data_IF_835547412639
#
_entry.id   IF_835547412639
#
_cell.length_a   1.000
_cell.length_b   1.000
_cell.length_c   1.000
_cell.angle_alpha   90.00
_cell.angle_beta   90.00
_cell.angle_gamma   90.00
#
_symmetry.space_group_name_H-M   'P 1'
#
loop_
_entity.id
_entity.type
_entity.pdbx_description
1 polymer ?
#
# COMPACT_ATOMS: atom_id res chain seq x y z
N UNK A 1 32.63 8.55 39.80
CA UNK A 1 32.58 6.91 39.42
C UNK A 1 31.03 6.77 39.18
N UNK A 2 30.79 7.23 37.58
CA UNK A 2 29.10 7.46 37.18
C UNK A 2 29.57 7.65 35.16
N UNK A 3 30.50 8.44 35.17
CA UNK A 3 30.17 8.58 33.28
C UNK A 3 30.58 7.83 32.23
N UNK A 4 31.10 6.41 33.23
CA UNK A 4 31.32 5.35 32.02
C UNK A 4 29.94 4.20 32.08
N UNK A 5 28.81 4.64 33.14
CA UNK A 5 27.85 4.07 33.18
C UNK A 5 26.80 4.56 32.02
N UNK A 6 27.15 5.73 31.93
CA UNK A 6 26.43 7.13 30.52
C UNK A 6 26.63 6.51 29.15
N UNK A 7 27.94 6.08 29.09
CA UNK A 7 28.95 6.10 27.80
C UNK A 7 28.49 4.67 27.24
N UNK A 8 28.17 4.11 28.02
CA UNK A 8 27.47 2.13 28.14
C UNK A 8 26.40 2.55 28.15
N UNK A 9 25.41 3.30 28.02
CA UNK A 9 24.10 3.18 27.83
C UNK A 9 23.94 3.91 26.42
N UNK A 10 24.26 4.89 25.89
CA UNK A 10 24.60 5.99 24.56
C UNK A 10 25.40 4.60 23.73
N UNK A 11 26.06 3.52 23.94
CA UNK A 11 26.83 2.90 22.86
C UNK A 11 25.50 1.71 22.92
N UNK A 12 24.93 1.39 23.94
CA UNK A 12 23.77 0.46 23.39
C UNK A 12 23.31 0.88 22.57
N UNK A 13 22.34 2.05 22.67
CA UNK A 13 21.59 3.31 21.80
C UNK A 13 22.14 3.25 20.43
N UNK A 14 23.29 2.97 20.23
CA UNK A 14 23.54 3.54 19.03
C UNK A 14 23.75 1.91 17.55
N UNK A 15 23.98 0.97 18.41
CA UNK A 15 23.95 -0.49 17.62
C UNK A 15 22.72 -1.31 17.55
N UNK A 16 21.84 -0.36 17.90
CA UNK A 16 20.48 -1.60 16.76
C UNK A 16 19.96 -0.94 15.37
N UNK A 17 21.21 -1.03 14.52
CA UNK A 17 21.37 -1.21 13.56
C UNK A 17 20.80 -2.69 13.23
N UNK A 18 19.81 -3.65 13.07
CA UNK A 18 19.61 -4.69 12.89
C UNK A 18 19.91 -5.04 11.49
N UNK A 19 21.02 -5.75 11.26
CA UNK A 19 21.11 -5.92 9.93
C UNK A 19 20.82 -7.58 9.53
N UNK A 20 20.06 -7.24 8.26
CA UNK A 20 19.24 -8.43 7.67
C UNK A 20 17.85 -8.90 8.68
N UNK A 21 16.74 -8.12 8.03
CA UNK A 21 14.89 -8.66 8.33
C UNK A 21 14.96 -8.93 7.02
N UNK A 22 15.30 -10.25 6.40
CA UNK A 22 14.93 -10.91 5.17
C UNK A 22 13.74 -11.55 5.77
N UNK A 23 12.55 -11.02 5.82
CA UNK A 23 11.40 -11.29 5.93
C UNK A 23 9.98 -11.01 5.26
N UNK A 24 9.77 -11.53 4.26
CA UNK A 24 8.84 -10.87 3.14
C UNK A 24 7.57 -12.27 3.10
N UNK A 25 6.82 -12.12 3.99
CA UNK A 25 5.53 -12.89 4.22
C UNK A 25 4.34 -12.17 3.99
N UNK A 26 4.18 -12.15 2.64
CA UNK A 26 3.07 -10.82 1.92
C UNK A 26 1.81 -11.99 2.17
N UNK A 27 0.43 -11.25 2.94
CA UNK A 27 -0.45 -11.72 3.41
C UNK A 27 -1.61 -11.10 2.79
N UNK A 28 -2.54 -11.05 1.84
CA UNK A 28 -3.60 -10.33 1.83
C UNK A 28 -4.94 -10.96 1.82
N UNK A 29 -5.59 -10.94 2.73
CA UNK A 29 -6.69 -10.75 3.15
C UNK A 29 -8.08 -10.56 3.28
N UNK A 30 -9.46 -10.74 3.30
CA UNK A 30 -10.17 -9.59 3.10
C UNK A 30 -10.96 -9.75 4.35
N UNK A 31 -11.15 -8.49 4.90
CA UNK A 31 -11.30 -8.00 6.18
C UNK A 31 -12.66 -8.43 6.85
N UNK A 32 -13.46 -8.67 5.72
CA UNK A 32 -14.75 -9.74 5.78
C UNK A 32 -15.41 -10.42 4.66
N UNK A 33 -15.74 -11.30 5.02
CA UNK A 33 -16.10 -12.56 3.75
C UNK A 33 -17.03 -12.88 4.05
N UNK A 34 -18.07 -12.41 4.69
CA UNK A 34 -19.42 -12.33 4.76
C UNK A 34 -20.00 -11.16 3.70
N UNK A 35 -19.33 -10.49 3.60
CA UNK A 35 -19.93 -9.13 3.05
C UNK A 35 -19.58 -9.30 1.73
N UNK A 36 -21.09 -8.67 0.49
CA UNK A 36 -20.53 -8.64 -1.22
C UNK A 36 -20.06 -7.50 -1.08
N UNK A 37 -18.93 -7.22 -2.34
CA UNK A 37 -18.20 -6.48 -2.84
C UNK A 37 -18.49 -6.39 -4.11
N UNK A 38 -18.40 -5.83 -5.04
CA UNK A 38 -19.20 -5.74 -6.20
C UNK A 38 -17.59 -6.02 -6.89
N UNK A 39 -16.46 -5.79 -6.28
CA UNK A 39 -15.10 -5.96 -6.80
C UNK A 39 -14.49 -6.63 -5.93
N UNK A 40 -13.73 -7.90 -6.86
CA UNK A 40 -13.31 -8.73 -6.46
C UNK A 40 -11.88 -9.20 -6.80
N UNK A 41 -11.21 -8.85 -5.99
CA UNK A 41 -9.48 -9.15 -5.91
C UNK A 41 -9.02 -10.63 -5.76
N UNK A 42 -8.11 -11.25 -6.74
CA UNK A 42 -8.10 -12.85 -6.79
C UNK A 42 -6.03 -12.43 -7.06
N UNK A 43 -5.64 -13.91 -6.59
CA UNK A 43 -4.20 -13.92 -7.19
C UNK A 43 -2.92 -12.90 -7.39
N UNK A 44 -3.35 -12.24 -5.80
CA UNK A 44 -2.45 -11.06 -5.81
C UNK A 44 -0.99 -11.64 -5.67
N UNK A 45 -0.47 -11.23 -6.07
CA UNK A 45 1.35 -11.30 -5.79
C UNK A 45 2.43 -10.20 -5.92
N UNK A 46 3.25 -10.46 -4.92
CA UNK A 46 4.47 -8.91 -4.96
C UNK A 46 5.77 -9.45 -5.02
N UNK A 47 6.29 -9.13 -5.83
CA UNK A 47 7.69 -9.62 -6.18
C UNK A 47 8.81 -8.30 -5.89
N UNK A 48 10.06 -7.78 -5.34
CA UNK A 48 10.65 -6.96 -5.00
C UNK A 48 12.18 -7.75 -5.77
N UNK A 49 12.53 -7.10 -6.98
CA UNK A 49 13.46 -7.69 -8.03
C UNK A 49 13.74 -6.33 -8.30
N UNK A 50 15.67 -6.40 -7.92
CA UNK A 50 16.20 -5.07 -8.26
C UNK A 50 16.04 -3.66 -8.03
N UNK A 51 15.37 -3.48 -6.78
CA UNK A 51 15.01 -2.02 -6.37
C UNK A 51 13.44 -1.74 -6.71
N UNK A 52 12.87 -2.41 -7.65
CA UNK A 52 11.85 -2.83 -8.47
C UNK A 52 10.31 -3.26 -7.65
N UNK A 53 9.26 -3.31 -7.65
CA UNK A 53 8.33 -4.15 -7.03
C UNK A 53 7.23 -4.53 -8.24
N UNK A 54 7.33 -5.52 -8.45
CA UNK A 54 6.45 -6.25 -9.43
C UNK A 54 5.02 -6.28 -8.67
N UNK A 55 4.12 -6.09 -8.82
CA UNK A 55 2.73 -6.17 -8.40
C UNK A 55 1.62 -7.37 -9.52
N UNK A 56 1.32 -7.79 -9.26
CA UNK A 56 0.49 -8.45 -10.37
C UNK A 56 -1.04 -9.21 -9.31
N UNK A 57 -2.59 -9.18 -10.14
CA UNK A 57 -3.04 -9.90 -9.40
C UNK A 57 -4.70 -9.91 -10.79
N UNK A 58 -5.58 -10.57 -10.17
CA UNK A 58 -6.82 -10.53 -11.13
C UNK A 58 -8.12 -9.35 -10.59
N UNK A 59 -8.78 -8.21 -11.20
CA UNK A 59 -9.67 -7.65 -10.70
C UNK A 59 -10.80 -7.93 -11.29
N UNK A 60 -12.11 -8.45 -10.56
CA UNK A 60 -13.70 -8.76 -11.70
C UNK A 60 -13.88 -7.59 -11.10
N UNK A 61 -15.35 -7.05 -11.39
CA UNK A 61 -16.14 -6.09 -11.13
C UNK A 61 -17.76 -6.50 -11.41
N UNK A 62 -18.28 -6.14 -10.84
CA UNK A 62 -19.60 -6.26 -11.31
C UNK A 62 -20.68 -5.47 -11.42
N UNK A 63 -20.09 -4.22 -11.26
CA UNK A 63 -20.65 -2.81 -11.94
C UNK A 63 -19.73 -1.83 -12.37
N UNK A 64 -20.26 -1.29 -12.74
CA UNK A 64 -19.27 0.05 -12.85
C UNK A 64 -18.50 1.27 -12.20
N UNK A 65 -17.34 1.09 -11.69
CA UNK A 65 -16.82 1.97 -10.34
C UNK A 65 -17.07 3.20 -11.33
N UNK A 66 -17.74 4.04 -10.38
CA UNK A 66 -18.07 5.55 -10.68
C UNK A 66 -17.61 6.78 -9.77
N UNK A 67 -17.12 8.02 -9.80
CA UNK A 67 -16.31 8.59 -8.68
C UNK A 67 -17.64 9.49 -8.26
N UNK A 68 -16.89 10.06 -6.97
CA UNK A 68 -15.87 9.69 -6.02
C UNK A 68 -15.58 8.37 -5.74
N UNK A 69 -14.79 7.67 -5.27
CA UNK A 69 -14.53 6.66 -4.88
C UNK A 69 -13.23 6.90 -3.84
N UNK A 70 -14.12 6.55 -2.93
CA UNK A 70 -13.23 6.90 -1.06
C UNK A 70 -12.54 5.31 -0.86
N UNK A 71 -11.19 5.49 -0.47
CA UNK A 71 -10.35 4.66 0.42
C UNK A 71 -9.81 4.97 1.54
N UNK A 72 -10.12 4.38 2.55
CA UNK A 72 -9.37 4.64 4.05
C UNK A 72 -7.91 3.47 4.00
N UNK A 73 -6.87 4.25 4.32
CA UNK A 73 -5.92 3.12 4.23
C UNK A 73 -5.10 3.35 6.04
N UNK A 74 -4.87 2.36 6.34
CA UNK A 74 -4.15 2.20 8.13
C UNK A 74 -2.73 1.46 7.80
N UNK A 75 -1.95 2.21 7.59
CA UNK A 75 -0.33 1.52 8.27
C UNK A 75 -0.09 1.52 9.39
N UNK A 76 0.55 -0.02 9.42
CA UNK A 76 0.95 0.15 10.87
C UNK A 76 2.59 -0.57 10.94
N UNK A 77 3.58 -0.20 11.91
CA UNK A 77 4.34 -0.15 11.76
C UNK A 77 4.46 -1.48 12.85
N UNK A 78 5.22 -2.99 12.76
CA UNK A 78 5.47 -3.41 13.92
C UNK A 78 6.64 -3.04 14.68
N UNK A 79 6.88 -2.52 16.44
CA UNK A 79 8.27 -2.18 16.67
C UNK A 79 8.51 -3.21 17.77
N UNK A 80 9.38 -4.37 17.15
CA UNK A 80 9.98 -5.56 17.91
C UNK A 80 10.19 -5.05 19.28
N UNK A 81 11.28 -3.86 19.78
CA UNK A 81 11.72 -4.02 21.77
C UNK A 81 10.76 -3.60 22.57
N UNK A 82 9.18 -3.19 21.61
CA UNK A 82 8.46 -2.98 22.73
C UNK A 82 7.36 -4.04 22.19
N UNK A 83 7.03 -4.97 21.53
CA UNK A 83 6.41 -6.02 21.08
C UNK A 83 4.73 -5.04 20.58
N UNK A 84 4.83 -3.79 19.88
CA UNK A 84 3.19 -3.58 19.73
C UNK A 84 3.25 -2.73 18.00
N UNK A 85 2.23 -2.65 17.43
CA UNK A 85 1.67 -2.17 16.27
C UNK A 85 1.34 -0.46 16.37
N UNK A 86 2.48 0.36 16.10
CA UNK A 86 2.21 1.70 15.89
C UNK A 86 1.61 2.07 14.48
N UNK A 87 0.62 2.73 14.47
CA UNK A 87 -0.32 3.87 13.22
C UNK A 87 0.81 4.62 13.01
N UNK A 88 0.93 4.70 11.96
CA UNK A 88 2.21 5.89 10.70
C UNK A 88 0.92 6.52 10.21
N UNK A 89 0.81 8.25 10.74
CA UNK A 89 0.17 9.00 10.57
C UNK A 89 0.42 9.71 9.22
N UNK A 90 -0.69 9.76 8.72
CA UNK A 90 -1.23 10.24 7.70
C UNK A 90 0.09 11.74 7.32
N UNK A 91 1.33 11.97 6.16
CA UNK A 91 1.84 13.10 6.28
C UNK A 91 1.77 12.95 4.23
N UNK A 92 1.93 14.01 3.65
CA UNK A 92 1.99 14.27 2.51
C UNK A 92 1.37 12.97 1.25
N UNK A 93 0.36 12.52 1.90
CA UNK A 93 -0.50 11.45 1.45
C UNK A 93 0.22 9.81 1.46
N UNK A 94 1.51 9.90 2.58
CA UNK A 94 1.89 8.81 2.75
C UNK A 94 1.29 8.15 4.15
N UNK A 95 1.58 7.22 4.59
CA UNK A 95 0.63 6.36 5.64
C UNK A 95 -0.57 6.18 5.75
N UNK A 96 -1.78 6.37 7.08
CA UNK A 96 -2.52 6.08 7.15
C UNK A 96 -3.72 7.13 6.94
N UNK A 97 -3.51 7.11 5.38
CA UNK A 97 -4.42 8.34 4.58
C UNK A 97 -5.64 8.03 4.40
N UNK A 98 -7.01 8.75 4.38
CA UNK A 98 -7.79 8.90 3.82
C UNK A 98 -7.90 9.50 2.53
N UNK A 99 -7.99 8.78 1.43
CA UNK A 99 -7.97 9.75 -0.09
C UNK A 99 -9.64 9.66 -0.31
N UNK A 100 -10.29 10.55 -0.47
CA UNK A 100 -11.83 11.12 -0.63
C UNK A 100 -11.75 10.84 -2.37
N UNK A 101 -10.88 10.42 -3.37
CA UNK A 101 -11.32 10.25 -4.26
C UNK A 101 -10.19 9.39 -5.27
N UNK A 102 -10.14 8.17 -5.38
CA UNK A 102 -9.53 7.59 -6.08
C UNK A 102 -9.45 7.55 -7.34
N UNK A 103 -10.66 8.01 -7.93
CA UNK A 103 -10.61 8.00 -9.65
C UNK A 103 -10.08 9.48 -10.11
N UNK A 104 -9.15 10.28 -9.19
CA UNK A 104 -8.24 11.01 -8.87
C UNK A 104 -7.19 11.39 -9.93
N UNK A 105 -6.62 10.10 -9.33
CA UNK A 105 -5.28 9.24 -9.84
C UNK A 105 -5.38 8.44 -11.41
N UNK A 106 -6.26 8.30 -12.04
CA UNK A 106 -6.93 8.14 -13.20
C UNK A 106 -6.22 8.67 -13.84
N UNK A 107 -5.82 8.11 -15.37
CA UNK A 107 -5.46 9.30 -16.33
C UNK A 107 -6.49 9.85 -16.93
N UNK A 108 -6.17 11.35 -17.42
CA UNK A 108 -7.51 12.12 -18.44
C UNK A 108 -8.25 11.14 -19.22
N UNK A 109 -8.65 11.61 -19.78
CA UNK A 109 -9.63 10.24 -21.34
C UNK A 109 -8.61 10.53 -22.46
N UNK A 110 -8.10 12.05 -22.89
CA UNK A 110 -7.51 12.53 -23.68
C UNK A 110 -5.83 11.97 -23.55
N UNK A 111 -5.71 11.11 -22.73
CA UNK A 111 -4.32 10.49 -22.62
C UNK A 111 -4.27 8.94 -22.41
N UNK A 112 -3.19 8.24 -23.39
CA UNK A 112 -3.00 6.95 -23.69
C UNK A 112 -2.60 6.34 -22.17
N UNK A 113 -3.45 5.17 -21.75
CA UNK A 113 -2.66 4.30 -21.20
C UNK A 113 -1.38 4.02 -21.02
N UNK A 114 -0.67 3.74 -19.60
CA UNK A 114 0.69 3.09 -19.76
C UNK A 114 0.53 1.38 -20.56
N UNK A 115 1.72 0.85 -21.71
CA UNK A 115 1.60 0.38 -22.56
C UNK A 115 1.39 -0.80 -21.61
N UNK A 116 1.40 -1.32 -20.20
CA UNK A 116 1.35 -2.54 -19.39
C UNK A 116 -0.16 -2.85 -19.49
N UNK A 117 -1.40 -1.33 -18.89
CA UNK A 117 -2.35 -1.56 -19.11
C UNK A 117 -3.28 -1.83 -20.60
N UNK A 118 -2.85 -1.41 -21.53
CA UNK A 118 -3.11 -1.58 -22.33
C UNK A 118 -2.67 -2.83 -23.17
N UNK A 119 -1.50 -3.49 -22.74
CA UNK A 119 -1.45 -5.34 -22.97
C UNK A 119 -2.01 -6.05 -22.04
N UNK A 120 -2.82 -5.46 -20.91
CA UNK A 120 -3.47 -6.58 -19.88
C UNK A 120 -4.74 -6.11 -19.83
N UNK A 121 -5.26 -5.33 -20.93
CA UNK A 121 -7.06 -4.73 -20.87
C UNK A 121 -7.19 -4.31 -19.51
N UNK A 122 -6.16 -3.65 -18.98
CA UNK A 122 -6.73 -2.97 -17.40
C UNK A 122 -7.41 -1.12 -17.89
N UNK A 123 -8.54 -0.82 -17.61
CA UNK A 123 -9.09 0.29 -17.88
C UNK A 123 -7.78 1.46 -16.64
N UNK A 124 -7.69 2.60 -17.25
CA UNK A 124 -6.51 3.45 -16.58
C UNK A 124 -7.26 4.93 -16.57
N UNK A 125 -8.32 5.10 -16.87
CA UNK A 125 -8.92 6.74 -16.78
C UNK A 125 -9.78 7.15 -16.14
N UNK A 126 -10.08 8.27 -15.49
CA UNK A 126 -10.69 8.07 -14.59
C UNK A 126 -12.15 8.28 -14.79
N UNK A 127 -12.68 7.13 -13.81
CA UNK A 127 -14.17 7.13 -13.80
C UNK A 127 -15.10 8.19 -13.46
N UNK A 128 -16.25 8.27 -14.38
CA UNK A 128 -17.30 8.78 -14.19
C UNK A 128 -17.20 10.15 -15.23
N UNK A 129 -16.44 10.29 -16.04
CA UNK A 129 -16.51 10.84 -17.19
C UNK A 129 -17.16 9.91 -17.93
N UNK A 130 -18.14 10.69 -18.74
CA UNK A 130 -19.34 9.64 -20.38
C UNK A 130 -17.64 10.00 -21.39
N UNK A 131 -17.68 9.42 -22.43
CA UNK A 131 -17.10 9.48 -23.59
C UNK A 131 -18.10 11.15 -23.89
N UNK A 132 -17.69 11.91 -24.31
CA UNK A 132 -18.53 12.45 -25.43
C UNK A 132 -18.07 12.30 -26.41
#
# INVERSE_FOLDING_TARGET
MNKCLVLLIFLFLHNFVSPNTNIKIYKIIRCNDQTYYPVTIKDVSLEIQNGYVNVSGSLTTDSNITGPVQAALTVKRYIDYIDIWTIIPCFDNIGSCTYNDLCYWGKPQNETCPQRFLENNVPCSRAGQSPQ
#
